data_IF_194889012176
#
_entry.id   IF_194889012176
#
_cell.length_a   1.000
_cell.length_b   1.000
_cell.length_c   1.000
_cell.angle_alpha   90.00
_cell.angle_beta   90.00
_cell.angle_gamma   90.00
#
_symmetry.space_group_name_H-M   'P 1'
#
loop_
_entity.id
_entity.type
_entity.pdbx_description
1 polymer ?
#
# COMPACT_ATOMS: atom_id res chain seq x y z
N UNK A 1 20.85 -2.19 -8.64
CA UNK A 1 20.29 -3.39 -9.19
C UNK A 1 20.51 -3.73 -10.57
N UNK A 2 20.49 -5.29 -10.74
CA UNK A 2 21.01 -5.70 -12.43
C UNK A 2 19.94 -4.90 -13.47
N UNK A 3 20.72 -5.60 -14.16
CA UNK A 3 19.52 -4.73 -15.36
C UNK A 3 18.09 -6.24 -15.75
N UNK A 4 18.13 -6.99 -14.98
CA UNK A 4 16.68 -7.89 -14.98
C UNK A 4 15.91 -7.53 -13.93
N UNK A 5 16.62 -7.20 -13.03
CA UNK A 5 15.24 -6.57 -11.87
C UNK A 5 15.01 -5.04 -12.08
N UNK A 6 15.66 -4.25 -13.20
CA UNK A 6 15.54 -2.75 -13.49
C UNK A 6 14.08 -3.41 -14.68
N UNK A 7 14.60 -4.11 -15.57
CA UNK A 7 13.09 -4.59 -16.50
C UNK A 7 11.85 -4.71 -16.01
N UNK A 8 11.88 -5.24 -14.79
CA UNK A 8 10.90 -5.86 -14.44
C UNK A 8 10.17 -5.02 -13.73
N UNK A 9 11.03 -3.76 -12.60
CA UNK A 9 10.37 -2.78 -11.38
C UNK A 9 9.16 -2.44 -12.13
N UNK A 10 8.87 -1.91 -13.58
CA UNK A 10 8.09 -1.21 -13.91
C UNK A 10 6.77 -2.27 -13.74
N UNK A 11 6.62 -3.32 -14.69
CA UNK A 11 5.73 -3.98 -14.91
C UNK A 11 5.06 -4.51 -13.25
N UNK A 12 6.14 -5.12 -12.35
CA UNK A 12 5.81 -5.41 -11.04
C UNK A 12 4.98 -4.43 -10.04
N UNK A 13 6.23 -2.91 -10.21
CA UNK A 13 4.57 -1.97 -9.97
C UNK A 13 3.39 -2.19 -10.11
N UNK A 14 3.18 -1.84 -11.65
CA UNK A 14 2.15 -1.72 -12.13
C UNK A 14 0.97 -2.82 -11.82
N UNK A 15 1.39 -4.04 -11.62
CA UNK A 15 0.61 -5.50 -11.33
C UNK A 15 0.20 -5.48 -9.69
N UNK A 16 1.70 -4.87 -8.94
CA UNK A 16 0.72 -5.22 -7.34
C UNK A 16 -0.27 -3.73 -7.11
N UNK A 17 0.10 -2.80 -7.75
CA UNK A 17 -0.40 -1.58 -7.73
C UNK A 17 -2.43 -1.67 -8.31
N UNK A 18 -1.74 -2.54 -9.35
CA UNK A 18 -3.95 -3.25 -9.71
C UNK A 18 -4.12 -4.27 -8.65
N UNK A 19 -3.30 -5.10 -8.17
CA UNK A 19 -3.84 -6.14 -7.38
C UNK A 19 -4.36 -5.41 -6.40
N UNK A 20 -3.86 -4.20 -5.49
CA UNK A 20 -4.20 -3.63 -4.52
C UNK A 20 -5.63 -2.29 -4.54
N UNK A 21 -5.67 -2.31 -5.85
CA UNK A 21 -6.94 -1.64 -6.51
C UNK A 21 -7.47 -2.41 -6.59
N UNK A 22 -7.45 -3.74 -7.23
CA UNK A 22 -8.44 -4.37 -6.98
C UNK A 22 -9.39 -5.21 -5.80
N UNK A 23 -8.72 -5.07 -4.76
CA UNK A 23 -8.90 -6.35 -3.48
C UNK A 23 -9.32 -5.18 -2.97
N UNK A 24 -8.63 -4.20 -2.70
CA UNK A 24 -8.73 -3.24 -1.48
C UNK A 24 -9.46 -2.44 -1.81
N UNK A 25 -9.87 -1.79 -2.81
CA UNK A 25 -10.79 -0.83 -3.28
C UNK A 25 -10.61 0.48 -2.94
N UNK A 26 -8.88 0.74 -2.50
CA UNK A 26 -9.15 2.30 -2.04
C UNK A 26 -8.98 3.45 -2.88
N UNK A 27 -9.36 4.28 -1.94
CA UNK A 27 -9.33 5.86 -2.73
C UNK A 27 -8.12 6.00 -4.35
N UNK A 28 -6.99 6.08 -3.08
CA UNK A 28 -5.72 6.10 -3.59
C UNK A 28 -4.94 4.95 -3.30
N UNK A 29 -3.85 4.39 -4.45
CA UNK A 29 -2.50 4.05 -3.67
C UNK A 29 -1.20 5.39 -3.55
N UNK A 30 -0.89 5.42 -2.56
CA UNK A 30 0.80 6.06 -2.76
C UNK A 30 1.73 4.96 -2.97
N UNK A 31 2.71 5.73 -3.39
CA UNK A 31 4.44 5.22 -3.82
C UNK A 31 5.24 5.86 -2.65
N UNK A 32 6.13 4.86 -2.17
CA UNK A 32 7.17 5.62 -1.45
C UNK A 32 8.75 5.16 -1.26
N UNK A 33 9.82 5.77 -1.58
CA UNK A 33 11.05 5.30 -1.27
C UNK A 33 11.50 5.92 -0.04
N UNK A 34 11.77 5.51 0.84
CA UNK A 34 12.65 6.08 1.94
C UNK A 34 13.58 5.29 2.20
N UNK A 35 13.94 3.89 2.76
CA UNK A 35 15.59 2.74 2.72
C UNK A 35 16.37 3.42 3.99
N UNK A 36 15.94 4.36 4.73
CA UNK A 36 16.25 4.79 5.97
C UNK A 36 16.67 3.21 7.31
N UNK A 37 15.66 2.77 7.10
CA UNK A 37 15.84 1.65 8.43
C UNK A 37 16.33 0.52 7.61
N UNK A 38 16.31 0.13 6.48
CA UNK A 38 16.64 -0.90 5.90
C UNK A 38 17.40 -0.57 4.70
N UNK A 39 18.67 -0.35 4.35
CA UNK A 39 19.69 -0.07 3.45
C UNK A 39 19.49 -1.00 2.19
N UNK A 40 18.79 -1.38 2.04
CA UNK A 40 17.95 -2.11 0.73
C UNK A 40 17.03 -1.39 -0.15
N UNK A 41 17.07 -1.22 -1.02
CA UNK A 41 15.69 -0.99 -2.17
C UNK A 41 14.66 -1.54 -2.25
N UNK A 42 13.39 -0.76 -1.14
CA UNK A 42 12.13 -1.29 -1.36
C UNK A 42 11.13 0.62 -1.19
N UNK A 43 10.26 -0.51 -1.97
CA UNK A 43 9.15 0.57 -2.62
C UNK A 43 7.75 0.24 -1.61
N UNK A 44 6.96 1.00 -1.03
CA UNK A 44 6.06 1.18 0.23
C UNK A 44 4.65 1.53 -0.59
N UNK A 45 3.95 0.65 -1.07
CA UNK A 45 2.31 0.89 -1.59
C UNK A 45 1.32 1.00 -0.59
N UNK A 46 1.07 1.99 -0.59
CA UNK A 46 0.28 2.79 0.44
C UNK A 46 -1.23 2.61 0.44
N UNK A 47 -2.03 1.56 0.31
CA UNK A 47 -3.43 1.89 0.53
C UNK A 47 -4.28 2.86 1.35
N UNK A 48 -4.86 4.20 0.72
CA UNK A 48 -5.21 5.15 1.18
C UNK A 48 -6.75 4.60 1.10
N UNK A 49 -7.74 4.01 2.11
CA UNK A 49 -8.97 3.80 1.97
C UNK A 49 -9.77 4.72 2.37
N UNK A 50 -11.16 4.81 2.23
CA UNK A 50 -12.22 6.10 2.93
C UNK A 50 -12.22 5.70 4.51
N UNK A 51 -11.93 4.59 5.07
CA UNK A 51 -11.79 3.98 6.50
C UNK A 51 -11.05 4.89 6.78
N UNK A 52 -9.54 5.21 6.20
CA UNK A 52 -8.40 5.62 6.94
C UNK A 52 -8.66 7.46 6.75
N UNK A 53 -8.85 7.91 5.52
CA UNK A 53 -9.20 8.77 5.47
C UNK A 53 -10.10 9.95 6.64
N UNK A 54 -11.29 8.78 6.74
CA UNK A 54 -11.90 9.19 8.17
C UNK A 54 -11.40 9.19 9.40
N UNK A 55 -10.93 7.89 9.76
CA UNK A 55 -9.58 7.86 11.16
C UNK A 55 -8.85 9.08 11.08
N UNK A 56 -8.14 9.38 10.13
CA UNK A 56 -6.89 10.27 9.87
C UNK A 56 -7.90 11.80 9.98
N UNK A 57 -8.76 12.36 9.55
CA UNK A 57 -9.45 13.65 10.19
C UNK A 57 -10.32 13.50 11.71
N UNK A 58 -10.44 12.33 11.32
CA UNK A 58 -11.02 12.27 13.29
C UNK A 58 -9.83 12.63 14.37
N UNK A 59 -8.71 12.63 13.98
CA UNK A 59 -7.60 12.49 14.68
C UNK A 59 -6.90 13.48 14.64
N UNK A 60 -7.11 14.34 13.64
CA UNK A 60 -6.58 15.49 12.87
C UNK A 60 -7.65 16.82 12.50
N UNK A 61 -8.69 17.26 13.31
CA UNK A 61 -9.94 17.96 13.12
C UNK A 61 -9.41 19.19 12.62
N UNK A 62 -8.46 19.57 12.30
CA UNK A 62 -8.40 20.81 11.84
C UNK A 62 -7.84 20.96 10.69
N UNK A 63 -7.16 19.63 10.20
CA UNK A 63 -7.25 19.66 8.82
C UNK A 63 -8.06 19.53 7.56
N UNK A 64 -7.94 20.00 6.67
CA UNK A 64 -9.03 19.83 5.25
C UNK A 64 -8.32 19.37 4.51
N UNK A 65 -7.36 18.85 4.01
CA UNK A 65 -7.34 18.02 3.32
C UNK A 65 -6.20 17.25 3.78
N UNK A 66 -5.85 16.07 2.89
CA UNK A 66 -4.63 15.09 3.02
C UNK A 66 -3.77 15.18 2.23
N UNK A 67 -2.89 15.37 3.32
CA UNK A 67 -1.15 15.34 2.95
C UNK A 67 -0.75 14.16 2.97
N UNK A 68 -0.57 13.28 1.70
CA UNK A 68 -0.07 11.61 1.97
C UNK A 68 0.97 11.55 2.51
N UNK A 69 2.07 12.19 2.74
CA UNK A 69 3.44 11.91 3.23
C UNK A 69 2.73 11.85 5.41
N UNK A 70 2.17 12.95 5.43
CA UNK A 70 1.58 12.89 7.04
C UNK A 70 0.66 12.04 7.28
N UNK A 71 -0.24 11.38 6.60
CA UNK A 71 -0.99 10.20 6.61
C UNK A 71 -0.49 8.96 7.06
N UNK A 72 0.42 8.86 6.11
CA UNK A 72 1.25 7.74 5.76
C UNK A 72 2.09 7.30 7.18
N UNK A 73 3.02 8.47 7.62
CA UNK A 73 3.80 8.42 8.72
C UNK A 73 2.75 8.55 10.25
N UNK A 74 1.37 9.04 9.89
CA UNK A 74 0.68 8.90 11.58
C UNK A 74 0.25 7.37 11.59
N UNK A 75 0.00 7.01 10.33
CA UNK A 75 -0.75 5.38 10.31
C UNK A 75 -0.07 4.93 10.56
N UNK A 76 1.68 4.71 9.96
CA UNK A 76 2.58 4.05 10.77
C UNK A 76 2.40 3.40 12.07
N UNK A 77 2.55 5.04 12.40
CA UNK A 77 2.96 5.33 14.22
C UNK A 77 1.36 4.75 14.82
N UNK A 78 0.26 5.01 14.47
CA UNK A 78 -0.93 4.51 14.80
C UNK A 78 -1.79 3.23 15.23
N UNK A 79 -1.49 2.72 13.99
CA UNK A 79 -1.47 1.12 13.63
C UNK A 79 -0.87 0.23 13.68
N UNK A 80 0.36 0.35 14.50
CA UNK A 80 1.50 -0.73 15.35
C UNK A 80 0.72 -2.30 15.59
N UNK A 81 -0.09 -2.51 15.95
CA UNK A 81 -0.86 -3.40 16.10
C UNK A 81 -2.15 -4.05 14.83
N UNK A 82 -2.13 -5.24 14.80
CA UNK A 82 -3.49 -5.72 13.95
C UNK A 82 -4.39 -4.85 14.68
N UNK A 83 -5.30 -4.83 13.62
CA UNK A 83 -6.90 -4.00 13.72
C UNK A 83 -7.59 -4.97 13.91
N UNK A 84 -8.68 -4.92 15.08
CA UNK A 84 -9.62 -6.06 15.69
C UNK A 84 -10.38 -5.99 14.28
N UNK A 85 -11.01 -7.20 13.81
CA UNK A 85 -11.70 -7.43 12.90
C UNK A 85 -11.29 -6.81 11.51
N UNK A 86 -9.98 -7.00 11.28
CA UNK A 86 -9.40 -7.22 9.67
C UNK A 86 -8.78 -7.97 9.88
N UNK A 87 -9.25 -8.83 8.68
CA UNK A 87 -8.35 -10.31 8.33
C UNK A 87 -7.63 -9.54 7.46
N UNK A 88 -5.95 -9.47 7.48
CA UNK A 88 -4.84 -9.15 7.29
C UNK A 88 -4.33 -10.45 6.34
N UNK A 89 -4.58 -11.49 6.65
CA UNK A 89 -4.40 -12.69 6.23
C UNK A 89 -5.61 -13.40 5.04
N UNK A 90 -6.55 -12.85 4.96
CA UNK A 90 -7.73 -13.00 3.86
C UNK A 90 -7.33 -12.11 2.64
N UNK A 91 -7.31 -11.05 2.79
CA UNK A 91 -6.49 -9.34 2.36
C UNK A 91 -5.45 -10.12 1.22
N UNK A 92 -4.13 -10.41 1.88
CA UNK A 92 -2.78 -11.35 1.58
C UNK A 92 -2.87 -12.17 0.55
N UNK A 93 -4.37 -13.16 0.62
CA UNK A 93 -4.37 -14.09 0.22
C UNK A 93 -5.05 -13.65 -0.98
N UNK A 94 -5.92 -12.94 -0.86
CA UNK A 94 -6.79 -12.32 -2.36
C UNK A 94 -5.81 -11.79 -3.13
N UNK A 95 -4.71 -11.09 -3.10
CA UNK A 95 -3.86 -10.30 -3.79
C UNK A 95 -2.78 -11.05 -4.30
N UNK A 96 -2.77 -12.18 -3.61
CA UNK A 96 -1.62 -13.26 -4.09
C UNK A 96 -2.45 -14.13 -4.83
N UNK A 97 -3.51 -14.31 -4.99
CA UNK A 97 -4.71 -14.60 -6.11
C UNK A 97 -4.87 -14.40 -7.28
N UNK A 98 -4.83 -12.96 -6.76
CA UNK A 98 -4.60 -12.00 -7.95
C UNK A 98 -3.93 -11.79 -8.90
N UNK A 99 -2.65 -11.57 -8.07
CA UNK A 99 -1.41 -12.06 -8.80
C UNK A 99 -1.02 -13.44 -9.62
N UNK A 100 -1.09 -14.52 -8.81
CA UNK A 100 -1.28 -15.78 -10.11
C UNK A 100 -1.99 -15.57 -11.08
N UNK A 101 -3.24 -15.37 -11.16
CA UNK A 101 -4.39 -15.35 -12.08
C UNK A 101 -3.77 -14.40 -13.24
N UNK A 102 -3.03 -13.44 -12.81
CA UNK A 102 -2.82 -12.64 -13.93
C UNK A 102 -1.31 -13.00 -14.49
N UNK A 103 -0.47 -13.53 -13.59
CA UNK A 103 0.73 -13.86 -14.43
C UNK A 103 0.92 -15.23 -15.10
N UNK A 104 -0.53 -16.20 -15.22
CA UNK A 104 -1.08 -16.60 -16.04
C UNK A 104 -1.35 -16.02 -17.37
N UNK A 105 -1.54 -15.44 -17.38
CA UNK A 105 -2.41 -14.82 -18.94
C UNK A 105 -1.85 -14.08 -19.93
N UNK A 106 -0.38 -13.78 -18.67
CA UNK A 106 0.57 -12.91 -19.83
C UNK A 106 1.72 -14.17 -20.58
#
# INVERSE_FOLDING_TARGET
MNAAALATLGPTLAMTTAAIETVVRPQRVYCALFSEERRAVHLHLFPRTEWLASQYFAGHPDEIEISGPRLMDWARRTFQKPIRGMDRDEILEKIRAWLALTASKA
#
